data_IF_269450362771
#
_entry.id   IF_269450362771
#
_cell.length_a   1.000
_cell.length_b   1.000
_cell.length_c   1.000
_cell.angle_alpha   90.00
_cell.angle_beta   90.00
_cell.angle_gamma   90.00
#
_symmetry.space_group_name_H-M   'P 1'
#
loop_
_entity.id
_entity.type
_entity.pdbx_description
1 polymer ?
#
# COMPACT_ATOMS: atom_id res chain seq x y z
N UNK A 1 -2.77 7.41 -16.83
CA UNK A 1 -1.31 7.35 -15.58
C UNK A 1 -0.47 6.75 -16.37
N UNK A 2 0.69 7.77 -16.58
CA UNK A 2 1.68 6.84 -17.29
C UNK A 2 2.85 7.95 -16.37
N UNK A 3 3.41 6.23 -15.37
CA UNK A 3 4.15 6.13 -14.91
C UNK A 3 5.84 6.53 -15.36
N UNK A 4 6.34 7.43 -15.50
CA UNK A 4 7.61 7.91 -16.33
C UNK A 4 8.91 6.82 -16.27
N UNK A 5 8.58 5.91 -17.31
CA UNK A 5 9.27 5.25 -17.96
C UNK A 5 11.34 5.74 -17.56
N UNK A 6 11.61 5.76 -16.40
CA UNK A 6 13.39 6.31 -16.54
C UNK A 6 13.44 5.05 -17.22
N UNK A 7 14.71 4.89 -18.15
CA UNK A 7 15.52 4.17 -18.33
C UNK A 7 16.29 3.90 -17.27
N UNK A 8 16.78 2.03 -17.01
CA UNK A 8 17.14 1.51 -16.10
C UNK A 8 18.25 2.10 -15.14
N UNK A 9 18.06 2.13 -14.03
CA UNK A 9 18.94 2.73 -13.16
C UNK A 9 19.02 4.45 -12.46
N UNK A 10 18.33 4.35 -11.55
CA UNK A 10 18.30 5.96 -10.56
C UNK A 10 17.30 6.62 -9.96
N UNK A 11 17.82 6.78 -9.13
CA UNK A 11 16.71 7.43 -7.89
C UNK A 11 15.80 8.79 -8.69
N UNK A 12 14.85 9.30 -8.07
CA UNK A 12 13.97 10.76 -8.37
C UNK A 12 12.90 10.21 -8.72
N UNK A 13 11.79 11.37 -7.82
CA UNK A 13 11.64 12.29 -6.96
C UNK A 13 10.57 12.61 -7.09
N UNK A 14 9.83 12.76 -5.42
CA UNK A 14 8.68 13.83 -5.67
C UNK A 14 8.39 13.54 -4.42
N UNK A 15 8.11 14.87 -3.60
CA UNK A 15 7.71 14.62 -1.91
C UNK A 15 8.26 14.31 -1.22
N UNK A 16 9.13 15.67 -0.23
CA UNK A 16 10.39 14.64 0.63
C UNK A 16 9.39 14.86 2.06
N UNK A 17 9.42 13.39 2.09
CA UNK A 17 9.46 12.73 3.46
C UNK A 17 10.61 12.31 2.95
N UNK A 18 11.75 12.13 4.07
CA UNK A 18 12.64 10.89 3.74
C UNK A 18 12.40 9.65 3.82
N UNK A 19 11.80 8.69 2.77
CA UNK A 19 11.62 7.96 2.47
C UNK A 19 12.38 6.72 2.23
N UNK A 20 12.98 5.50 2.89
CA UNK A 20 13.51 5.16 2.90
C UNK A 20 13.98 4.52 1.37
N UNK A 21 14.62 3.52 1.12
CA UNK A 21 15.51 3.13 0.01
C UNK A 21 14.25 2.29 -0.45
N UNK A 22 14.03 2.25 -1.87
CA UNK A 22 12.13 1.39 -2.52
C UNK A 22 13.23 0.42 -2.99
N UNK A 23 12.96 -0.64 -3.03
CA UNK A 23 12.96 -2.16 -3.73
C UNK A 23 11.97 -2.89 -4.39
N UNK A 24 12.34 -2.66 -5.49
CA UNK A 24 11.25 -3.28 -6.64
C UNK A 24 12.03 -5.55 -6.38
N UNK A 25 11.03 -6.02 -6.12
CA UNK A 25 11.45 -7.28 -5.86
C UNK A 25 10.67 -8.33 -7.01
N UNK A 26 11.34 -9.13 -7.51
CA UNK A 26 11.30 -10.37 -8.11
C UNK A 26 10.46 -11.08 -7.29
N UNK A 27 8.93 -11.61 -7.84
CA UNK A 27 7.93 -12.10 -7.84
C UNK A 27 8.76 -13.48 -7.92
N UNK A 28 8.66 -14.77 -7.15
CA UNK A 28 8.64 -15.93 -6.75
C UNK A 28 8.01 -17.12 -6.78
N UNK A 29 6.37 -16.63 -6.35
CA UNK A 29 5.82 -17.54 -6.17
C UNK A 29 4.29 -16.93 -6.06
N UNK A 30 3.32 -17.81 -6.55
CA UNK A 30 1.90 -17.52 -5.92
C UNK A 30 0.96 -16.93 -6.71
N UNK A 31 -0.29 -16.38 -6.49
CA UNK A 31 -1.37 -15.91 -7.79
C UNK A 31 -1.10 -14.61 -7.68
N UNK A 32 -1.40 -14.04 -8.84
CA UNK A 32 -1.30 -12.75 -9.18
C UNK A 32 -2.58 -12.40 -8.92
N UNK A 33 -3.07 -11.22 -8.32
CA UNK A 33 -4.35 -10.52 -7.90
C UNK A 33 -3.20 -8.67 -7.70
N UNK A 34 -3.85 -8.31 -8.08
CA UNK A 34 -2.95 -6.84 -7.91
C UNK A 34 -3.68 -5.65 -6.79
N UNK A 35 -5.16 -6.01 -6.96
CA UNK A 35 -5.88 -4.93 -6.19
C UNK A 35 -7.17 -5.90 -5.62
N UNK A 36 -7.47 -5.89 -4.39
CA UNK A 36 -9.11 -6.24 -3.97
C UNK A 36 -9.49 -4.85 -3.58
N UNK A 37 -10.57 -4.74 -4.12
CA UNK A 37 -11.42 -3.22 -4.00
C UNK A 37 -12.31 -3.42 -3.32
N UNK A 38 -12.67 -3.48 -1.56
CA UNK A 38 -13.65 -3.94 -1.40
C UNK A 38 -13.84 -2.03 -0.13
N UNK A 39 -14.48 -1.60 -0.50
CA UNK A 39 -14.13 -0.30 0.15
C UNK A 39 -15.29 -0.33 1.52
N UNK A 40 -15.75 -1.06 1.87
CA UNK A 40 -16.05 -1.91 3.57
C UNK A 40 -15.60 -2.23 4.15
N UNK A 41 -13.91 -2.88 3.93
CA UNK A 41 -13.20 -2.97 4.51
C UNK A 41 -11.78 -2.31 5.00
N UNK A 42 -11.35 -1.56 3.90
CA UNK A 42 -9.94 -0.54 4.07
C UNK A 42 -9.77 -1.60 2.89
N UNK A 43 -7.75 -1.11 2.25
CA UNK A 43 -7.34 -1.43 1.25
C UNK A 43 -6.43 -2.46 1.41
N UNK A 44 -7.04 -3.40 0.06
CA UNK A 44 -5.96 -4.72 -0.10
C UNK A 44 -5.26 -4.59 -1.47
N UNK A 45 -3.94 -4.96 -1.22
CA UNK A 45 -3.31 -5.27 -2.44
C UNK A 45 -2.62 -6.46 -2.94
N UNK A 46 -3.86 -7.07 -3.30
CA UNK A 46 -4.07 -8.75 -3.83
C UNK A 46 -4.26 -9.58 -2.91
N UNK A 47 -4.81 -10.64 -2.79
CA UNK A 47 -5.46 -11.89 -2.18
C UNK A 47 -4.40 -11.93 -0.87
N UNK A 48 -2.91 -12.45 -0.98
CA UNK A 48 -1.91 -12.53 -0.28
C UNK A 48 -1.22 -11.66 -0.58
N UNK A 49 -1.40 -10.14 -0.75
CA UNK A 49 -0.58 -9.31 -0.13
C UNK A 49 -0.74 -8.36 1.26
N UNK A 50 -0.58 -6.92 0.51
CA UNK A 50 -1.17 -6.42 2.20
C UNK A 50 -2.27 -5.85 2.20
N UNK A 51 -2.77 -6.70 3.30
CA UNK A 51 -4.41 -5.93 3.52
C UNK A 51 -3.99 -4.99 5.32
N UNK A 52 -4.81 -4.04 5.00
CA UNK A 52 -4.67 -2.86 6.24
C UNK A 52 -6.71 -2.75 6.55
N UNK A 53 -7.25 -3.52 6.96
CA UNK A 53 -8.53 -3.64 7.51
C UNK A 53 -8.63 -2.00 8.44
N UNK A 54 -9.56 -1.44 7.93
CA UNK A 54 -9.98 0.19 8.85
C UNK A 54 -11.21 -0.09 9.02
N UNK A 55 -12.37 -1.79 8.59
CA UNK A 55 -13.51 -1.93 9.25
C UNK A 55 -13.26 -3.34 9.17
N UNK A 56 -14.34 -4.16 10.08
CA UNK A 56 -13.72 -5.73 9.85
C UNK A 56 -14.68 -6.66 11.28
N UNK A 57 -14.14 -7.90 11.05
CA UNK A 57 -14.39 -8.64 12.30
C UNK A 57 -14.19 -8.15 13.18
N UNK A 58 -14.76 -8.02 14.36
CA UNK A 58 -14.55 -7.04 15.66
C UNK A 58 -13.05 -7.54 16.39
N UNK A 59 -11.96 -6.41 16.38
CA UNK A 59 -10.93 -6.51 16.73
C UNK A 59 -9.75 -6.77 16.26
N UNK A 60 -10.09 -6.40 14.97
CA UNK A 60 -8.67 -6.51 13.70
C UNK A 60 -8.84 -5.78 12.80
N UNK A 61 -8.95 -4.13 13.41
CA UNK A 61 -8.96 -2.88 12.94
C UNK A 61 -7.71 -2.67 12.98
N UNK A 62 -7.37 -1.95 12.24
CA UNK A 62 -6.04 -0.90 12.55
C UNK A 62 -4.74 -2.08 11.92
N UNK A 63 -4.84 -3.38 12.55
CA UNK A 63 -3.92 -4.30 12.32
C UNK A 63 -3.27 -4.99 10.68
N UNK A 64 -2.33 -4.41 10.52
CA UNK A 64 -2.11 -4.59 8.83
C UNK A 64 -1.59 -6.08 8.41
N UNK A 65 -1.35 -7.14 7.69
CA UNK A 65 -1.45 -8.31 7.22
C UNK A 65 -0.30 -8.54 6.22
N UNK A 66 0.64 -9.03 6.13
CA UNK A 66 1.34 -9.21 4.78
C UNK A 66 1.98 -10.79 4.67
N UNK A 67 1.33 -11.14 3.76
CA UNK A 67 1.96 -12.09 3.05
C UNK A 67 3.12 -11.83 1.72
N UNK A 68 3.31 -10.99 1.67
CA UNK A 68 4.00 -10.83 0.53
C UNK A 68 5.66 -11.61 0.64
N UNK A 69 6.55 -12.07 1.85
CA UNK A 69 7.41 -12.35 2.14
C UNK A 69 7.44 -13.84 1.56
N UNK A 70 6.13 -14.69 1.05
CA UNK A 70 6.26 -16.01 0.36
C UNK A 70 6.48 -15.82 -0.61
N UNK A 71 6.13 -14.68 -1.75
CA UNK A 71 5.95 -14.21 -2.73
C UNK A 71 6.95 -13.70 -3.48
N UNK A 72 7.23 -12.99 -3.26
CA UNK A 72 9.19 -12.12 -3.37
C UNK A 72 9.80 -12.51 -3.15
N UNK A 73 11.03 -12.08 -3.78
CA UNK A 73 12.77 -12.15 -3.33
C UNK A 73 12.84 -11.67 -2.17
N UNK A 74 13.78 -11.77 -1.56
CA UNK A 74 14.35 -11.24 -0.05
C UNK A 74 15.11 -10.09 -0.27
N UNK A 75 14.56 -9.19 0.74
CA UNK A 75 15.07 -7.67 0.47
C UNK A 75 16.90 -7.71 0.98
N UNK A 76 17.63 -6.71 0.43
CA UNK A 76 19.02 -6.69 0.42
C UNK A 76 19.49 -7.25 1.77
N UNK A 77 19.14 -7.16 2.68
CA UNK A 77 19.13 -7.33 4.22
C UNK A 77 19.13 -9.08 4.40
N UNK A 78 18.28 -9.59 3.56
CA UNK A 78 17.96 -10.92 3.57
C UNK A 78 16.87 -11.37 4.28
N UNK A 79 15.92 -9.89 4.53
CA UNK A 79 14.49 -10.52 5.24
C UNK A 79 13.94 -10.87 3.88
N UNK A 80 12.84 -10.97 4.71
CA UNK A 80 11.02 -11.15 4.38
C UNK A 80 9.87 -10.52 4.51
N UNK A 81 10.09 -9.57 5.29
CA UNK A 81 8.94 -8.41 6.00
C UNK A 81 9.19 -7.23 5.03
N UNK A 82 7.65 -6.83 5.04
CA UNK A 82 7.70 -4.84 4.52
C UNK A 82 7.69 -4.31 6.33
N UNK A 83 7.89 -5.28 7.32
CA UNK A 83 7.27 -4.14 8.48
C UNK A 83 8.75 -4.28 8.54
N UNK A 84 8.74 -3.42 9.86
CA UNK A 84 10.28 -3.10 10.56
C UNK A 84 10.94 -4.14 11.36
N UNK A 85 12.51 -4.20 11.93
CA UNK A 85 12.97 -4.89 12.45
C UNK A 85 12.31 -5.23 13.69
N UNK A 86 12.25 -6.34 13.99
CA UNK A 86 11.50 -6.13 15.59
C UNK A 86 10.50 -6.26 15.86
N UNK A 87 9.43 -6.32 14.38
CA UNK A 87 7.68 -6.18 14.51
C UNK A 87 7.83 -7.59 13.78
N UNK A 88 6.21 -8.66 14.29
CA UNK A 88 6.17 -9.66 13.68
C UNK A 88 6.23 -9.62 12.27
N UNK A 89 7.15 -10.79 11.91
CA UNK A 89 7.44 -10.30 9.92
C UNK A 89 5.49 -10.31 9.00
N UNK A 90 4.30 -11.00 9.72
CA UNK A 90 3.31 -11.00 9.38
C UNK A 90 2.39 -9.99 9.76
N UNK A 91 2.56 -9.54 10.36
CA UNK A 91 1.44 -8.58 11.64
C UNK A 91 2.05 -7.03 12.01
N UNK A 92 1.55 -6.17 11.77
CA UNK A 92 2.11 -4.46 12.48
C UNK A 92 0.88 -3.48 12.00
N UNK A 93 0.92 -2.74 13.48
CA UNK A 93 -0.07 -2.16 14.01
C UNK A 93 -0.24 -0.70 13.12
N UNK A 94 -1.25 -0.23 12.68
CA UNK A 94 -1.39 0.71 11.72
C UNK A 94 -1.35 2.25 12.84
N UNK A 95 -0.12 3.07 12.47
CA UNK A 95 -0.10 4.32 13.39
C UNK A 95 -0.69 5.61 12.77
N UNK A 96 -0.33 5.74 11.47
CA UNK A 96 -0.73 6.61 10.74
C UNK A 96 -0.84 6.05 9.39
N UNK A 97 -1.76 6.80 8.67
CA UNK A 97 -2.47 6.45 7.32
C UNK A 97 -2.86 7.74 6.56
N UNK A 98 -2.17 8.23 5.68
CA UNK A 98 -1.99 9.11 4.93
C UNK A 98 -2.59 8.81 3.13
N UNK A 99 -3.64 9.42 2.64
CA UNK A 99 -4.03 8.82 1.61
C UNK A 99 -4.02 10.14 0.91
N UNK A 100 -3.67 9.91 -0.58
CA UNK A 100 -3.42 11.25 -1.68
C UNK A 100 -4.89 10.96 -2.71
N UNK A 101 -5.26 11.58 -3.09
CA UNK A 101 -6.20 11.79 -4.36
C UNK A 101 -5.36 12.80 -5.21
N UNK A 102 -5.71 12.45 -6.65
CA UNK A 102 -5.23 13.53 -7.98
C UNK A 102 -5.80 14.43 -7.69
N UNK A 103 -5.20 15.74 -7.78
CA UNK A 103 -6.11 17.00 -8.41
C UNK A 103 -6.30 16.69 -9.67
N UNK A 104 -7.39 17.28 -9.76
CA UNK A 104 -8.38 17.00 -11.07
C UNK A 104 -9.23 18.08 -10.95
N UNK A 105 -9.38 19.18 -12.07
CA UNK A 105 -9.94 20.46 -12.28
C UNK A 105 -11.31 20.27 -12.17
N UNK A 106 -11.88 21.01 -11.48
CA UNK A 106 -13.37 20.85 -11.53
C UNK A 106 -13.64 19.62 -10.78
N UNK A 107 -12.99 19.04 -9.82
CA UNK A 107 -13.30 17.81 -8.79
C UNK A 107 -13.26 18.07 -7.80
N UNK A 108 -14.49 18.17 -6.68
CA UNK A 108 -13.69 18.56 -5.51
C UNK A 108 -13.87 17.05 -4.80
N UNK A 109 -12.73 16.60 -3.57
CA UNK A 109 -13.21 15.57 -2.84
C UNK A 109 -13.50 15.67 -1.53
N UNK A 110 -14.10 14.66 -0.85
CA UNK A 110 -14.37 15.15 0.58
C UNK A 110 -14.39 13.68 1.11
N UNK A 111 -13.80 12.92 1.85
CA UNK A 111 -13.94 12.31 2.88
C UNK A 111 -15.39 11.79 3.89
N UNK A 112 -15.39 10.90 3.56
CA UNK A 112 -16.67 9.98 4.61
C UNK A 112 -16.71 8.78 5.16
N UNK A 113 -16.22 8.97 6.12
CA UNK A 113 -16.12 7.60 7.16
C UNK A 113 -13.89 7.31 6.62
N UNK A 114 -14.31 6.21 5.92
CA UNK A 114 -12.82 5.52 5.31
C UNK A 114 -13.25 5.89 3.32
N UNK A 115 -13.83 6.23 3.12
CA UNK A 115 -14.24 6.44 1.95
C UNK A 115 -14.13 8.28 1.15
N UNK A 116 -13.16 7.78 0.09
CA UNK A 116 -13.16 9.31 -0.74
C UNK A 116 -14.44 9.14 -1.38
N UNK A 117 -15.54 10.77 -1.74
CA UNK A 117 -16.25 10.49 -2.81
C UNK A 117 -15.74 12.18 -3.51
N UNK A 118 -16.40 12.15 -4.45
CA UNK A 118 -15.41 13.04 -5.73
C UNK A 118 -17.49 13.62 -5.73
N UNK A 119 -16.98 14.71 -6.61
CA UNK A 119 -17.91 15.71 -7.01
C UNK A 119 -17.37 16.29 -8.08
N UNK A 120 -18.01 17.02 -9.28
CA UNK A 120 -18.24 17.50 -10.39
C UNK A 120 -18.52 18.74 -9.78
N UNK A 121 -17.93 20.04 -9.76
CA UNK A 121 -17.79 21.07 -9.51
C UNK A 121 -17.32 22.12 -11.27
N UNK A 122 -18.82 22.64 -11.81
CA UNK A 122 -18.56 23.58 -12.92
C UNK A 122 -17.66 24.24 -12.60
#
# INVERSE_FOLDING_TARGET
>A
FTWPQGAGGGAGGGGAESGGPVYKLAKIGGPNLAVIDNPGSGPQFGADGLNIPLRGPRGQERTAKSKLGSYYARLPDGSRSLFAAGEDPRRAQLAWLKVYAADVRGVEWRLEGITWRSRVVE
#
